data_IF_936775884606
#
_entry.id   IF_936775884606
#
_cell.length_a   1.000
_cell.length_b   1.000
_cell.length_c   1.000
_cell.angle_alpha   90.00
_cell.angle_beta   90.00
_cell.angle_gamma   90.00
#
_symmetry.space_group_name_H-M   'P 1'
#
loop_
_entity.id
_entity.type
_entity.pdbx_description
1 polymer ?
#
# COMPACT_ATOMS: atom_id res chain seq x y z
N UNK A 1 -6.77 -19.34 19.57
CA UNK A 1 -6.47 -18.39 18.82
C UNK A 1 -5.53 -16.98 18.97
N UNK A 2 -3.99 -17.40 18.50
CA UNK A 2 -3.35 -16.61 18.81
C UNK A 2 -2.45 -17.06 17.19
N UNK A 3 -2.62 -16.28 16.13
CA UNK A 3 -2.23 -17.02 14.85
C UNK A 3 -1.23 -15.85 14.66
N UNK A 4 -0.18 -15.01 14.71
CA UNK A 4 0.66 -13.64 14.28
C UNK A 4 1.60 -14.69 15.64
N UNK A 5 2.79 -14.87 15.03
CA UNK A 5 4.44 -15.53 15.53
C UNK A 5 4.57 -14.15 16.07
N UNK A 6 5.71 -13.83 17.50
CA UNK A 6 6.04 -13.16 17.81
C UNK A 6 7.03 -12.29 17.04
N UNK A 7 7.97 -12.83 15.52
CA UNK A 7 8.14 -12.55 14.67
C UNK A 7 7.73 -11.14 13.90
N UNK A 8 6.22 -12.05 13.14
CA UNK A 8 5.24 -11.65 12.51
C UNK A 8 4.78 -9.84 13.35
N UNK A 9 4.30 -9.86 14.94
CA UNK A 9 4.52 -8.55 15.17
C UNK A 9 5.29 -7.96 15.20
N UNK A 10 6.48 -8.04 15.10
CA UNK A 10 7.57 -7.15 15.28
C UNK A 10 8.04 -6.69 13.99
N UNK A 11 7.71 -7.44 12.87
CA UNK A 11 7.73 -6.80 11.57
C UNK A 11 6.80 -5.86 11.21
N UNK A 12 5.69 -5.96 11.80
CA UNK A 12 4.17 -5.10 11.82
C UNK A 12 4.76 -4.02 12.18
N UNK A 13 5.58 -3.73 13.51
CA UNK A 13 5.92 -3.00 14.31
C UNK A 13 6.81 -2.04 13.76
N UNK A 14 7.95 -2.58 13.45
CA UNK A 14 9.03 -1.96 12.36
C UNK A 14 8.34 -1.46 11.46
N UNK A 15 7.00 -2.16 10.21
CA UNK A 15 6.45 -0.76 9.33
C UNK A 15 5.52 0.27 9.57
N UNK A 16 5.41 -0.28 10.63
CA UNK A 16 4.67 1.17 12.14
C UNK A 16 5.67 2.44 11.82
N UNK A 17 6.25 1.91 12.03
CA UNK A 17 8.00 2.86 12.56
C UNK A 17 8.31 3.41 11.20
N UNK A 18 8.93 2.71 10.60
CA UNK A 18 9.13 3.29 8.79
C UNK A 18 8.35 4.18 8.12
N UNK A 19 6.77 4.17 8.27
CA UNK A 19 5.85 5.00 7.64
C UNK A 19 5.93 6.02 9.00
N UNK A 20 5.71 5.64 10.12
CA UNK A 20 6.20 6.94 10.80
C UNK A 20 7.32 7.98 10.88
N UNK A 21 8.28 7.33 10.32
CA UNK A 21 9.28 8.34 10.13
C UNK A 21 9.40 8.57 8.66
N UNK A 22 9.29 8.05 7.83
CA UNK A 22 8.88 8.66 6.24
C UNK A 22 7.95 9.66 6.33
N UNK A 23 6.86 10.05 6.99
CA UNK A 23 5.98 11.09 7.73
C UNK A 23 6.61 12.34 8.14
N UNK A 24 7.81 12.31 8.81
CA UNK A 24 8.72 13.27 9.64
C UNK A 24 8.37 12.79 11.36
N UNK A 25 7.29 12.28 12.15
CA UNK A 25 6.73 12.49 12.59
C UNK A 25 7.78 12.01 13.83
N UNK A 26 7.56 12.57 14.92
CA UNK A 26 7.89 11.89 16.25
C UNK A 26 6.51 10.83 17.40
N UNK A 27 6.93 9.92 17.62
CA UNK A 27 6.37 8.84 18.67
C UNK A 27 5.04 9.64 19.39
N UNK A 28 5.80 10.93 20.15
CA UNK A 28 4.75 12.14 20.56
C UNK A 28 3.70 12.43 20.18
N UNK A 29 4.03 13.23 18.93
CA UNK A 29 3.13 13.51 17.71
C UNK A 29 2.08 12.56 17.36
N UNK A 30 2.37 11.37 16.96
CA UNK A 30 1.31 10.26 16.60
C UNK A 30 0.63 10.17 17.35
N UNK A 31 1.39 9.67 18.50
CA UNK A 31 0.21 8.94 19.49
C UNK A 31 -0.82 10.41 20.41
N UNK A 32 -0.60 11.81 20.05
CA UNK A 32 -1.19 12.59 20.09
C UNK A 32 -2.63 12.70 19.18
N UNK A 33 -1.89 12.37 17.99
CA UNK A 33 -2.63 12.60 16.51
C UNK A 33 -3.91 11.14 16.20
N UNK A 34 -3.25 10.43 17.34
CA UNK A 34 -3.95 9.21 17.54
C UNK A 34 -5.14 8.68 19.02
N UNK A 35 -5.22 9.79 19.70
CA UNK A 35 -5.50 10.20 21.09
C UNK A 35 -5.04 9.25 22.16
N UNK A 36 -3.84 8.36 22.26
CA UNK A 36 -3.71 7.31 22.63
C UNK A 36 -2.32 7.63 23.62
N UNK A 37 -2.17 7.31 24.99
CA UNK A 37 -0.51 7.58 25.68
C UNK A 37 0.51 6.89 24.43
N UNK A 38 1.48 7.87 24.98
CA UNK A 38 2.87 7.47 24.26
C UNK A 38 3.39 5.75 24.27
N UNK A 39 3.48 5.53 25.88
CA UNK A 39 3.78 3.92 26.20
C UNK A 39 2.97 3.13 25.03
N UNK A 40 1.37 3.38 24.98
CA UNK A 40 0.70 2.60 24.37
C UNK A 40 1.15 2.71 22.63
N UNK A 41 1.80 3.78 22.18
CA UNK A 41 2.16 3.60 20.79
C UNK A 41 3.39 3.16 20.60
N UNK A 42 4.61 3.33 21.72
CA UNK A 42 5.44 2.37 21.61
C UNK A 42 5.64 0.85 21.33
N UNK A 43 4.99 0.52 22.42
CA UNK A 43 4.49 -0.75 21.99
C UNK A 43 3.89 -1.59 21.16
N UNK A 44 3.13 -0.33 20.07
CA UNK A 44 3.01 -1.01 18.44
C UNK A 44 4.20 -1.19 18.17
N UNK A 45 5.30 0.17 17.70
CA UNK A 45 6.10 0.03 17.37
C UNK A 45 7.04 -1.67 17.68
N UNK A 46 6.94 -1.59 18.66
CA UNK A 46 8.03 -2.85 19.55
C UNK A 46 7.17 -4.43 19.00
N UNK A 47 5.78 -4.23 18.51
CA UNK A 47 5.52 -5.44 18.15
C UNK A 47 4.72 -6.23 19.07
N UNK A 48 4.55 -5.38 20.89
CA UNK A 48 4.19 -5.71 21.92
C UNK A 48 2.57 -5.90 21.93
N UNK A 49 2.55 -5.16 21.28
CA UNK A 49 0.78 -4.54 21.29
C UNK A 49 0.06 -4.31 19.93
N UNK A 50 -1.29 -4.58 19.69
CA UNK A 50 -1.86 -4.64 18.11
C UNK A 50 -2.83 -2.24 18.15
N UNK A 51 -2.03 -2.45 17.27
CA UNK A 51 -2.55 -0.75 16.99
C UNK A 51 -4.10 -1.18 17.29
N UNK A 52 -4.91 -2.23 17.05
CA UNK A 52 -6.07 -2.55 16.78
C UNK A 52 -6.60 -2.03 15.23
N UNK A 53 -7.51 -2.66 14.19
CA UNK A 53 -8.60 -2.32 13.52
C UNK A 53 -8.72 -1.08 13.41
N UNK A 54 -9.67 -0.52 14.58
CA UNK A 54 -10.17 0.66 15.05
C UNK A 54 -8.84 2.07 14.67
N UNK A 55 -8.00 1.99 14.69
CA UNK A 55 -7.24 2.73 14.47
C UNK A 55 -6.31 3.33 13.23
N UNK A 56 -6.77 1.92 12.41
CA UNK A 56 -6.40 2.02 10.92
C UNK A 56 -7.20 3.38 9.90
N UNK A 57 -8.08 3.42 10.23
CA UNK A 57 -8.99 4.53 9.75
C UNK A 57 -8.41 5.76 9.79
N UNK A 58 -7.57 6.26 10.83
CA UNK A 58 -7.23 7.23 11.66
C UNK A 58 -5.38 7.60 11.39
N UNK A 59 -4.90 6.12 11.23
CA UNK A 59 -3.26 6.50 10.49
C UNK A 59 -3.77 6.67 9.34
N UNK A 60 -4.59 5.82 8.44
CA UNK A 60 -4.40 6.41 6.64
C UNK A 60 -4.78 7.96 6.37
N UNK A 61 -5.95 8.23 7.70
CA UNK A 61 -6.04 9.59 7.40
C UNK A 61 -4.91 10.78 7.56
N UNK A 62 -4.26 9.92 8.25
CA UNK A 62 -2.41 10.95 8.78
C UNK A 62 -1.81 10.79 7.81
N UNK A 63 -1.77 10.07 6.64
CA UNK A 63 -0.58 9.73 5.56
C UNK A 63 0.05 8.40 5.55
N UNK A 64 -0.42 7.65 6.78
CA UNK A 64 0.21 6.36 6.87
C UNK A 64 -0.19 5.16 5.65
N UNK A 65 0.46 4.35 4.99
CA UNK A 65 0.30 3.13 3.96
C UNK A 65 0.00 1.95 4.81
N UNK A 66 -1.41 2.18 5.38
CA UNK A 66 -2.01 1.03 6.24
C UNK A 66 -1.88 -0.43 5.90
N UNK A 67 -1.77 -0.23 4.13
CA UNK A 67 -1.81 -1.42 3.49
C UNK A 67 -0.35 -2.01 3.38
N UNK A 68 0.79 -1.40 3.15
CA UNK A 68 1.85 -1.85 3.61
C UNK A 68 2.64 -2.04 4.68
N UNK A 69 1.78 -1.61 6.08
CA UNK A 69 2.05 -2.01 7.59
C UNK A 69 1.70 -3.15 7.94
N UNK A 70 0.26 -3.79 6.83
CA UNK A 70 -0.15 -5.07 7.39
C UNK A 70 0.56 -5.95 6.15
N UNK A 71 0.75 -5.94 4.82
CA UNK A 71 0.89 -6.96 3.91
C UNK A 71 2.32 -7.11 3.58
N UNK A 72 3.15 -5.80 4.02
CA UNK A 72 4.80 -5.67 3.73
C UNK A 72 4.63 -5.34 2.10
N UNK A 73 3.73 -4.88 1.39
CA UNK A 73 3.44 -4.83 -0.03
C UNK A 73 3.60 -2.86 -0.05
N UNK A 74 4.23 -2.33 -0.14
CA UNK A 74 4.80 -0.85 -0.75
C UNK A 74 3.90 -0.28 -2.26
N UNK A 75 2.88 -0.15 -1.92
CA UNK A 75 2.39 -0.07 -3.12
C UNK A 75 2.10 1.34 -3.79
N UNK A 76 3.66 1.55 -4.21
CA UNK A 76 3.69 3.00 -4.53
C UNK A 76 4.29 2.98 -6.47
N UNK A 77 2.24 3.63 -6.86
CA UNK A 77 2.18 3.85 -8.31
C UNK A 77 3.80 4.28 -8.80
N UNK A 78 4.05 4.33 -9.91
CA UNK A 78 5.32 4.74 -10.89
C UNK A 78 4.55 6.28 -11.25
N UNK A 79 5.10 6.95 -11.25
CA UNK A 79 4.57 8.45 -11.79
C UNK A 79 3.63 8.40 -13.31
N UNK A 80 4.02 7.56 -13.73
CA UNK A 80 3.04 7.64 -14.73
C UNK A 80 1.85 6.86 -14.47
N UNK A 81 1.66 5.64 -13.59
CA UNK A 81 0.30 5.22 -12.66
C UNK A 81 -0.46 5.85 -12.32
N UNK A 82 0.34 6.96 -11.49
CA UNK A 82 -0.22 7.74 -10.44
C UNK A 82 -1.19 8.84 -11.18
N UNK A 83 -0.29 9.21 -12.21
CA UNK A 83 -1.05 10.60 -13.35
C UNK A 83 -2.11 9.62 -13.79
N UNK A 84 -2.18 8.53 -14.40
CA UNK A 84 -3.40 7.36 -14.92
C UNK A 84 -4.16 7.19 -14.01
N UNK A 85 -3.75 7.29 -12.98
CA UNK A 85 -4.79 6.86 -11.66
C UNK A 85 -6.04 8.28 -11.52
N UNK A 86 -4.95 9.25 -11.09
CA UNK A 86 -6.02 10.52 -11.04
C UNK A 86 -6.48 11.37 -11.99
N UNK A 87 -6.17 10.75 -13.06
CA UNK A 87 -7.04 11.24 -14.64
C UNK A 87 -8.06 10.31 -14.43
N UNK A 88 -8.15 9.13 -14.34
CA UNK A 88 -9.25 8.04 -14.38
C UNK A 88 -10.51 8.40 -13.38
N UNK A 89 -10.03 8.63 -12.46
CA UNK A 89 -10.70 9.11 -10.92
C UNK A 89 -11.38 10.51 -11.31
N UNK A 90 -11.05 10.76 -12.13
CA UNK A 90 -12.10 12.39 -13.05
C UNK A 90 -12.55 12.07 -13.49
N UNK A 91 -12.82 11.25 -14.14
CA UNK A 91 -13.80 10.65 -15.78
C UNK A 91 -15.18 10.45 -15.14
N UNK A 92 -16.14 10.67 -16.31
CA UNK A 92 -17.55 10.21 -16.14
C UNK A 92 -17.43 9.00 -16.45
N UNK A 93 -18.61 8.17 -15.90
CA UNK A 93 -18.62 6.73 -16.00
C UNK A 93 -18.71 6.43 -17.41
N UNK A 94 -19.27 7.26 -18.23
CA UNK A 94 -19.03 6.89 -19.96
C UNK A 94 -17.34 7.12 -19.84
N UNK A 95 -16.64 7.89 -19.58
CA UNK A 95 -15.38 7.98 -19.59
C UNK A 95 -14.49 6.36 -19.27
N UNK A 96 -14.67 6.36 -18.07
CA UNK A 96 -14.19 5.61 -17.13
C UNK A 96 -14.62 3.99 -17.94
N UNK A 97 -15.70 3.66 -18.43
CA UNK A 97 -16.00 2.63 -19.50
C UNK A 97 -15.07 2.94 -21.04
N UNK A 98 -15.15 3.86 -21.52
CA UNK A 98 -14.03 3.73 -22.72
C UNK A 98 -12.60 3.86 -22.09
N UNK A 99 -11.85 4.20 -21.16
CA UNK A 99 -10.69 3.58 -20.92
C UNK A 99 -10.37 1.87 -20.55
N UNK A 100 -11.15 1.33 -19.84
CA UNK A 100 -11.47 -0.25 -20.15
C UNK A 100 -11.98 -0.93 -21.17
N UNK A 101 -12.43 -0.32 -22.49
CA UNK A 101 -12.72 -0.63 -23.74
C UNK A 101 -11.37 -0.94 -24.57
N UNK A 102 -10.92 0.78 -24.28
CA UNK A 102 -9.24 0.24 -25.40
C UNK A 102 -8.33 -0.15 -24.46
N UNK A 103 -8.24 -0.48 -22.72
CA UNK A 103 -7.40 -1.27 -22.63
C UNK A 103 -7.66 -3.00 -22.97
N UNK A 104 -8.68 -3.20 -23.30
CA UNK A 104 -9.13 -4.74 -23.93
C UNK A 104 -8.96 -4.87 -25.10
N UNK A 105 -9.41 -3.77 -25.79
CA UNK A 105 -8.98 -3.64 -27.30
C UNK A 105 -7.65 -4.12 -27.53
N UNK A 106 -6.27 -3.13 -26.71
CA UNK A 106 -5.12 -3.15 -26.63
C UNK A 106 -4.15 -4.60 -25.93
N UNK A 107 -4.86 -5.17 -25.01
CA UNK A 107 -4.67 -6.60 -24.91
C UNK A 107 -5.19 -7.77 -25.79
N UNK A 108 -6.04 -7.67 -26.56
CA UNK A 108 -6.59 -8.71 -27.86
C UNK A 108 -5.42 -7.88 -29.20
N UNK A 109 -4.60 -6.79 -29.24
CA UNK A 109 -3.85 -6.46 -30.04
C UNK A 109 -2.37 -6.66 -29.91
N UNK A 110 -1.90 -7.44 -28.19
CA UNK A 110 -1.24 -7.56 -27.59
C UNK A 110 -0.79 -9.04 -27.51
N UNK A 111 -1.75 -9.96 -27.88
CA UNK A 111 -0.96 -11.64 -27.95
C UNK A 111 0.30 -12.16 -28.47
N UNK A 112 0.25 -10.92 -29.74
CA UNK A 112 1.94 -10.90 -30.53
C UNK A 112 3.64 -10.78 -29.86
N UNK A 113 3.28 -9.88 -28.16
CA UNK A 113 4.33 -9.97 -27.61
C UNK A 113 4.38 -10.90 -26.75
N UNK A 114 3.40 -11.77 -25.87
CA UNK A 114 3.59 -12.53 -25.39
C UNK A 114 4.62 -13.71 -26.30
N UNK A 115 3.94 -13.72 -27.62
CA UNK A 115 4.78 -14.79 -28.37
C UNK A 115 5.85 -14.47 -28.81
N UNK A 116 6.95 -13.21 -28.88
CA UNK A 116 7.66 -12.95 -29.70
C UNK A 116 8.99 -13.36 -28.62
N UNK A 117 8.31 -12.83 -26.96
CA UNK A 117 9.23 -12.71 -26.00
C UNK A 117 9.75 -14.42 -25.87
N UNK A 118 8.90 -15.44 -25.82
CA UNK A 118 8.75 -16.69 -26.01
C UNK A 118 10.01 -17.02 -27.16
N UNK A 119 10.02 -16.69 -28.54
CA UNK A 119 10.75 -17.29 -29.27
C UNK A 119 12.07 -16.66 -28.89
N UNK A 120 12.22 -15.36 -28.61
CA UNK A 120 13.35 -14.81 -28.45
C UNK A 120 14.58 -15.78 -27.36
N UNK A 121 13.76 -16.69 -26.25
CA UNK A 121 14.32 -17.86 -25.43
C UNK A 121 14.16 -18.77 -26.02
N UNK A 122 14.07 -19.67 -27.34
CA UNK A 122 14.14 -20.48 -27.86
C UNK A 122 15.05 -20.52 -28.91
N UNK A 123 15.80 -20.04 -29.30
CA UNK A 123 16.72 -19.22 -29.80
C UNK A 123 18.41 -18.52 -29.17
N UNK A 124 17.94 -18.90 -28.54
CA UNK A 124 19.40 -19.23 -27.24
C UNK A 124 19.51 -20.61 -26.74
#
# INVERSE_FOLDING_TARGET
MALTSTRQRQEIGERLREERERLGYSEQQISQLLGIPIDAYIRFEEGDSDPGIFRMPRLSSIGFDVLYIITNERHVPGREEDVLLQKFRTLSLKGRVTVFNTIDALERLAPNIKRKIRNVKRSK
#
